data_IF_820656174165
#
_entry.id   IF_820656174165
#
_cell.length_a   1.000
_cell.length_b   1.000
_cell.length_c   1.000
_cell.angle_alpha   90.00
_cell.angle_beta   90.00
_cell.angle_gamma   90.00
#
_symmetry.space_group_name_H-M   'P 1'
#
loop_
_entity.id
_entity.type
_entity.pdbx_description
1 polymer ?
#
# COMPACT_ATOMS: atom_id res chain seq x y z
N UNK A 1 8.35 -1.74 -17.56
CA UNK A 1 8.06 -0.94 -18.78
C UNK A 1 6.74 -0.44 -19.57
N UNK A 2 5.38 -1.17 -18.24
CA UNK A 2 4.26 -0.64 -18.55
C UNK A 2 3.94 0.62 -18.30
N UNK A 3 3.95 1.57 -17.24
CA UNK A 3 3.92 2.98 -16.62
C UNK A 3 5.00 3.67 -18.06
N UNK A 4 5.21 3.48 -18.63
CA UNK A 4 5.91 4.44 -20.06
C UNK A 4 5.05 4.21 -20.98
N UNK A 5 4.72 3.00 -21.26
CA UNK A 5 3.10 2.50 -22.47
C UNK A 5 1.86 3.66 -21.93
N UNK A 6 1.53 3.59 -20.83
CA UNK A 6 0.30 4.37 -20.52
C UNK A 6 0.51 5.82 -20.71
N UNK A 7 1.78 6.19 -20.36
CA UNK A 7 2.01 8.19 -20.99
C UNK A 7 1.87 8.38 -22.26
N UNK A 8 2.08 7.02 -23.30
CA UNK A 8 1.31 7.45 -24.84
C UNK A 8 0.49 7.00 -25.07
N UNK A 9 0.03 5.92 -24.85
CA UNK A 9 -1.76 5.52 -25.09
C UNK A 9 -2.62 7.14 -24.33
N UNK A 10 -2.99 7.46 -23.33
CA UNK A 10 -3.69 8.47 -22.95
C UNK A 10 -3.06 10.30 -23.19
N UNK A 11 -3.69 10.40 -24.38
CA UNK A 11 -3.36 11.95 -24.55
C UNK A 11 -4.48 13.14 -24.26
N UNK A 12 -3.98 14.04 -23.84
CA UNK A 12 -5.56 15.07 -24.04
C UNK A 12 -6.54 15.15 -24.25
N UNK A 13 -7.76 14.85 -23.37
CA UNK A 13 -9.03 14.43 -24.34
C UNK A 13 -9.54 15.95 -24.86
N UNK A 14 -10.01 15.37 -26.07
CA UNK A 14 -10.64 16.38 -27.19
C UNK A 14 -12.04 15.88 -27.96
N UNK A 15 -12.44 15.26 -27.07
CA UNK A 15 -13.83 14.42 -27.32
C UNK A 15 -14.62 13.77 -26.26
N UNK A 16 -15.80 13.87 -26.71
CA UNK A 16 -16.62 12.93 -25.46
C UNK A 16 -16.74 11.69 -25.78
N UNK A 17 -16.64 10.93 -26.96
CA UNK A 17 -15.64 9.45 -27.05
C UNK A 17 -14.81 9.00 -26.52
N UNK A 18 -13.46 9.85 -26.63
CA UNK A 18 -12.10 9.75 -26.16
C UNK A 18 -12.34 9.44 -24.45
N UNK A 19 -13.04 10.57 -23.96
CA UNK A 19 -13.46 10.91 -22.54
C UNK A 19 -14.28 9.32 -22.11
N UNK A 20 -14.79 8.68 -22.61
CA UNK A 20 -15.38 7.69 -22.59
C UNK A 20 -14.86 6.89 -22.30
N UNK A 21 -14.22 6.67 -23.83
CA UNK A 21 -13.22 5.24 -23.66
C UNK A 21 -11.97 5.14 -22.55
N UNK A 22 -11.86 6.32 -22.42
CA UNK A 22 -10.90 6.65 -21.04
C UNK A 22 -11.11 6.04 -19.95
N UNK A 23 -13.10 6.06 -19.32
CA UNK A 23 -13.32 5.97 -18.78
C UNK A 23 -13.88 4.33 -17.97
N UNK A 24 -13.85 4.41 -19.64
CA UNK A 24 -14.60 2.48 -19.61
C UNK A 24 -13.28 1.72 -19.32
N UNK A 25 -11.87 1.99 -20.22
CA UNK A 25 -10.39 1.22 -19.60
C UNK A 25 -10.25 1.52 -17.89
N UNK A 26 -10.28 2.72 -18.04
CA UNK A 26 -9.84 2.62 -16.58
C UNK A 26 -10.79 2.10 -15.17
N UNK A 27 -11.95 1.94 -16.05
CA UNK A 27 -13.08 0.89 -14.90
C UNK A 27 -12.78 -0.62 -15.02
N UNK A 28 -12.24 -0.98 -15.90
CA UNK A 28 -12.01 -2.39 -16.48
C UNK A 28 -11.17 -2.45 -15.42
N UNK A 29 -9.82 -1.48 -15.06
CA UNK A 29 -8.41 -2.24 -14.27
C UNK A 29 -9.33 -1.66 -12.92
N UNK A 30 -10.51 -1.02 -12.27
CA UNK A 30 -10.25 -0.65 -10.74
C UNK A 30 -10.51 -1.26 -9.52
N UNK A 31 -11.51 -2.50 -9.79
CA UNK A 31 -11.89 -3.30 -9.06
C UNK A 31 -10.31 -4.27 -8.55
N UNK A 32 -9.72 -3.95 -9.51
CA UNK A 32 -8.30 -5.22 -9.31
C UNK A 32 -7.73 -4.35 -8.57
N UNK A 33 -7.17 -2.77 -8.92
CA UNK A 33 -6.60 -1.82 -7.97
C UNK A 33 -6.91 -1.41 -6.69
N UNK A 34 -8.28 -1.75 -6.55
CA UNK A 34 -9.48 -1.60 -5.37
C UNK A 34 -8.88 -2.31 -4.22
N UNK A 35 -8.98 -4.03 -4.72
CA UNK A 35 -8.74 -4.91 -3.75
C UNK A 35 -7.03 -5.20 -3.33
N UNK A 36 -6.46 -4.46 -4.36
CA UNK A 36 -4.70 -4.92 -4.10
C UNK A 36 -4.94 -3.47 -2.67
N UNK A 37 -5.28 -1.97 -3.27
CA UNK A 37 -5.63 -1.34 -2.06
C UNK A 37 -5.99 -1.34 -0.93
N UNK A 38 -6.57 -2.08 -0.59
CA UNK A 38 -7.51 -2.44 0.58
C UNK A 38 -6.31 -3.73 1.13
N UNK A 39 -5.87 -4.54 0.74
CA UNK A 39 -5.10 -5.76 0.94
C UNK A 39 -3.69 -4.53 1.50
N UNK A 40 -3.25 -3.61 1.21
CA UNK A 40 -1.96 -3.08 0.74
C UNK A 40 -2.62 -2.48 2.06
N UNK A 41 -3.25 -1.41 2.57
CA UNK A 41 -4.23 -1.14 3.96
C UNK A 41 -4.36 -1.80 5.04
N UNK A 42 -5.01 -3.24 4.90
CA UNK A 42 -5.08 -3.74 6.09
C UNK A 42 -3.36 -4.26 6.48
N UNK A 43 -2.44 -4.47 5.80
CA UNK A 43 -0.77 -5.00 6.03
C UNK A 43 -0.60 -3.90 6.76
N UNK A 44 -0.83 -2.25 6.17
CA UNK A 44 -0.20 -1.10 6.66
C UNK A 44 -0.96 -1.19 7.98
N UNK A 45 -2.41 -1.16 8.33
CA UNK A 45 -3.07 -1.08 9.74
C UNK A 45 -2.62 -2.13 10.38
N UNK A 46 -2.59 -3.23 10.32
CA UNK A 46 -1.53 -4.36 11.31
C UNK A 46 -0.04 -3.89 11.75
N UNK A 47 0.56 -3.45 10.86
CA UNK A 47 2.00 -2.62 11.50
C UNK A 47 1.65 -2.10 12.06
N UNK A 48 0.73 -0.93 12.07
CA UNK A 48 0.53 0.27 12.84
C UNK A 48 0.06 -0.11 14.24
N UNK A 49 -0.79 -1.05 14.05
CA UNK A 49 -1.21 -1.60 15.25
C UNK A 49 0.14 -2.55 16.35
N UNK A 50 0.50 -3.19 15.97
CA UNK A 50 2.08 -3.56 16.67
C UNK A 50 2.93 -3.01 16.83
N UNK A 51 3.48 -1.69 16.47
CA UNK A 51 4.26 -0.63 16.24
C UNK A 51 3.68 0.14 17.79
N UNK A 52 2.58 0.15 18.04
CA UNK A 52 1.65 0.77 19.00
C UNK A 52 1.74 0.59 20.01
N UNK A 53 1.31 -1.04 19.82
CA UNK A 53 1.63 -2.41 20.78
C UNK A 53 3.28 -2.39 21.39
N UNK A 54 3.78 -2.83 20.86
CA UNK A 54 5.30 -2.34 21.18
C UNK A 54 5.88 -1.19 21.66
N UNK A 55 5.91 -0.11 21.34
CA UNK A 55 5.74 1.31 21.90
C UNK A 55 5.32 0.93 23.77
N UNK A 56 4.33 0.51 23.82
CA UNK A 56 3.68 0.03 25.25
C UNK A 56 3.92 -0.64 26.17
N UNK A 57 5.31 -1.68 25.26
CA UNK A 57 5.45 -2.55 25.98
C UNK A 57 7.06 -2.65 26.83
N UNK A 58 7.53 -3.27 28.25
CA UNK A 58 8.43 -3.22 28.52
C UNK A 58 9.23 -3.80 27.47
N UNK A 59 10.52 -3.23 27.18
CA UNK A 59 11.75 -4.00 26.22
C UNK A 59 12.10 -5.60 27.13
N UNK A 60 12.36 -6.79 26.31
CA UNK A 60 12.36 -7.86 27.42
C UNK A 60 11.65 -8.52 28.28
N UNK A 61 9.86 -8.36 28.18
CA UNK A 61 8.47 -8.78 28.33
C UNK A 61 8.83 -9.94 27.66
N UNK A 62 7.66 -10.96 27.76
CA UNK A 62 7.55 -12.12 27.12
C UNK A 62 6.51 -11.70 25.59
N UNK A 63 5.90 -11.03 26.22
CA UNK A 63 4.36 -10.13 25.43
C UNK A 63 5.37 -9.29 24.04
N UNK A 64 6.38 -8.70 24.72
CA UNK A 64 7.24 -7.28 23.48
C UNK A 64 7.91 -8.76 22.44
N UNK A 65 8.01 -9.91 22.78
CA UNK A 65 8.78 -10.72 22.23
C UNK A 65 7.79 -11.21 21.30
N UNK A 66 6.71 -11.32 21.33
CA UNK A 66 5.52 -12.35 20.80
C UNK A 66 5.64 -10.99 20.18
N UNK A 67 5.15 -9.71 20.43
CA UNK A 67 4.58 -8.32 19.09
C UNK A 67 5.94 -8.38 18.14
N UNK A 68 6.66 -8.38 18.60
CA UNK A 68 8.24 -7.93 17.76
C UNK A 68 8.14 -9.38 16.32
N UNK A 69 8.00 -10.74 17.64
CA UNK A 69 7.80 -11.90 16.24
C UNK A 69 6.75 -12.00 15.17
N UNK A 70 5.46 -11.57 15.40
CA UNK A 70 4.32 -11.38 14.55
C UNK A 70 4.35 -9.94 13.93
N UNK A 71 5.63 -9.06 13.96
CA UNK A 71 5.94 -7.91 12.82
C UNK A 71 6.44 -8.17 11.71
N UNK A 72 6.29 -8.06 10.47
CA UNK A 72 6.48 -8.23 9.29
C UNK A 72 8.19 -8.10 9.82
N UNK A 73 8.90 -9.29 9.48
CA UNK A 73 9.96 -8.82 8.87
C UNK A 73 10.88 -8.33 7.41
N UNK A 74 11.06 -6.97 7.85
CA UNK A 74 11.55 -6.18 6.64
C UNK A 74 12.69 -6.21 6.95
N UNK A 75 14.16 -6.51 6.02
CA UNK A 75 15.60 -7.05 6.11
C UNK A 75 15.77 -5.62 6.45
N UNK A 76 15.63 -3.97 6.20
CA UNK A 76 16.10 -3.17 5.86
C UNK A 76 15.23 -1.49 6.45
N UNK A 77 14.50 -2.23 7.67
CA UNK A 77 13.72 -0.80 8.58
C UNK A 77 14.16 -0.37 10.02
N UNK A 78 15.75 -0.88 9.80
CA UNK A 78 16.96 -0.17 10.80
C UNK A 78 16.83 1.54 10.67
N UNK A 79 16.84 2.37 9.32
CA UNK A 79 17.11 3.38 9.40
C UNK A 79 16.20 4.28 8.92
N UNK A 80 14.63 4.23 9.44
CA UNK A 80 13.79 5.22 9.37
C UNK A 80 13.07 5.38 10.85
N UNK A 81 14.44 6.16 11.61
CA UNK A 81 14.15 7.22 13.05
C UNK A 81 12.25 7.93 12.07
N UNK A 82 11.16 7.75 13.16
CA UNK A 82 9.90 8.68 12.34
C UNK A 82 10.27 9.56 13.75
N UNK A 83 10.47 10.86 12.80
CA UNK A 83 9.94 12.27 13.21
C UNK A 83 8.56 11.90 13.38
#
# INVERSE_FOLDING_TARGET
>A
CALICSIRKYIAIVSYEQRQSYKDDFNAEYDEYRNLHARMENVTRRFMKLDAQRKLLSPGSKEYQVVMSNLPKCPNLQDRQML
#
